data_IF_082168065302
#
_entry.id   IF_082168065302
#
_cell.length_a   1.000
_cell.length_b   1.000
_cell.length_c   1.000
_cell.angle_alpha   90.00
_cell.angle_beta   90.00
_cell.angle_gamma   90.00
#
_symmetry.space_group_name_H-M   'P 1'
#
loop_
_entity.id
_entity.type
_entity.pdbx_description
1 polymer ?
#
# COMPACT_ATOMS: atom_id res chain seq x y z
N UNK A 1 3.14 11.81 -31.81
CA UNK A 1 4.25 10.42 -31.72
C UNK A 1 4.20 9.69 -29.59
N UNK A 2 3.38 8.90 -30.25
CA UNK A 2 3.18 7.41 -28.60
C UNK A 2 4.50 7.02 -28.57
N UNK A 3 5.09 8.08 -27.59
CA UNK A 3 6.17 7.18 -27.11
C UNK A 3 5.69 6.24 -26.09
N UNK A 4 5.34 4.79 -26.41
CA UNK A 4 5.25 3.63 -25.55
C UNK A 4 6.60 2.83 -25.30
N UNK A 5 7.21 3.16 -24.22
CA UNK A 5 8.13 2.56 -23.01
C UNK A 5 8.03 0.75 -23.86
N UNK A 6 8.96 -0.10 -24.28
CA UNK A 6 8.32 -1.33 -24.53
C UNK A 6 8.38 -1.88 -23.08
N UNK A 7 7.29 -3.14 -22.79
CA UNK A 7 6.79 -3.79 -21.55
C UNK A 7 8.02 -4.62 -21.17
N UNK A 8 7.92 -4.20 -19.85
CA UNK A 8 9.42 -3.99 -18.76
C UNK A 8 9.43 -6.15 -18.80
N UNK A 9 8.94 -6.80 -19.29
CA UNK A 9 9.03 -8.39 -19.49
C UNK A 9 10.25 -9.17 -20.44
N UNK A 10 11.23 -8.16 -20.12
CA UNK A 10 12.69 -8.26 -20.95
C UNK A 10 13.09 -9.12 -19.56
N UNK A 11 13.37 -10.66 -19.33
CA UNK A 11 14.33 -10.60 -18.51
C UNK A 11 15.66 -10.83 -18.46
N UNK A 12 16.39 -10.20 -17.50
CA UNK A 12 17.83 -9.14 -17.66
C UNK A 12 18.86 -9.90 -18.50
N UNK A 13 18.73 -11.34 -18.64
CA UNK A 13 19.24 -12.34 -19.23
C UNK A 13 19.55 -12.23 -20.35
N UNK A 14 19.50 -11.31 -21.03
CA UNK A 14 19.94 -11.40 -22.96
C UNK A 14 19.94 -9.85 -22.94
N UNK A 15 19.91 -8.56 -22.35
CA UNK A 15 20.35 -7.69 -22.97
C UNK A 15 21.94 -7.03 -23.26
N UNK A 16 21.93 -7.01 -24.24
CA UNK A 16 23.89 -6.36 -24.18
C UNK A 16 24.36 -5.55 -23.67
N UNK A 17 25.71 -5.22 -23.02
CA UNK A 17 25.56 -4.45 -21.66
C UNK A 17 26.07 -2.51 -22.89
N UNK A 18 25.80 -2.97 -24.31
CA UNK A 18 25.66 -1.38 -25.31
C UNK A 18 24.12 -1.05 -24.90
N UNK A 19 23.23 -1.92 -25.10
CA UNK A 19 21.88 -1.62 -24.70
C UNK A 19 21.41 -1.22 -23.58
N UNK A 20 21.88 -1.88 -22.09
CA UNK A 20 22.41 -1.24 -21.32
C UNK A 20 22.71 -0.28 -20.53
N UNK A 21 24.12 0.37 -21.31
CA UNK A 21 24.48 1.92 -21.42
C UNK A 21 23.47 2.69 -22.19
N UNK A 22 22.46 2.51 -23.34
CA UNK A 22 21.96 3.35 -23.87
C UNK A 22 20.81 3.48 -23.18
N UNK A 23 20.27 2.39 -22.64
CA UNK A 23 18.88 2.67 -21.15
C UNK A 23 19.68 3.68 -20.34
N UNK A 24 20.92 3.45 -19.88
CA UNK A 24 21.17 4.82 -18.84
C UNK A 24 21.43 6.02 -19.33
N UNK A 25 21.85 5.98 -20.55
CA UNK A 25 21.67 7.46 -21.17
C UNK A 25 20.76 7.91 -21.55
N UNK A 26 19.83 7.21 -22.05
CA UNK A 26 18.41 7.90 -22.88
C UNK A 26 17.68 8.26 -20.89
N UNK A 27 17.86 7.52 -20.30
CA UNK A 27 17.10 7.89 -18.86
C UNK A 27 17.92 9.36 -17.81
N UNK A 28 19.09 9.02 -17.94
CA UNK A 28 19.38 10.48 -17.92
C UNK A 28 19.52 11.75 -18.49
N UNK A 29 19.01 11.34 -20.23
CA UNK A 29 18.97 12.85 -20.95
C UNK A 29 17.40 12.71 -20.64
N UNK A 30 16.49 11.90 -20.12
CA UNK A 30 15.19 12.34 -19.62
C UNK A 30 15.21 12.83 -18.36
N UNK A 31 15.86 12.63 -17.36
CA UNK A 31 15.50 12.87 -15.99
C UNK A 31 15.73 14.56 -16.03
N UNK A 32 15.81 15.31 -16.05
CA UNK A 32 15.78 16.97 -16.22
C UNK A 32 14.49 17.17 -16.62
N UNK A 33 14.13 17.06 -17.75
CA UNK A 33 13.07 16.78 -18.34
C UNK A 33 11.82 16.03 -17.50
N UNK A 34 11.63 14.90 -16.80
CA UNK A 34 11.04 14.01 -15.56
C UNK A 34 11.01 14.83 -14.41
N UNK A 35 12.32 15.93 -14.55
CA UNK A 35 12.29 16.60 -13.19
C UNK A 35 11.25 17.89 -13.21
N UNK A 36 11.01 18.40 -14.44
CA UNK A 36 10.32 19.73 -14.97
C UNK A 36 9.10 19.33 -14.66
N UNK A 37 8.66 18.40 -15.64
CA UNK A 37 7.34 17.95 -15.59
C UNK A 37 6.75 17.51 -13.88
N UNK A 38 7.68 16.76 -13.09
CA UNK A 38 7.01 16.70 -11.45
C UNK A 38 7.41 18.04 -10.84
N UNK A 39 7.74 18.52 -11.35
CA UNK A 39 7.73 20.47 -10.73
C UNK A 39 6.51 20.58 -11.15
N UNK A 40 5.77 20.69 -12.50
CA UNK A 40 4.85 21.37 -12.94
C UNK A 40 3.70 20.62 -12.56
N UNK A 41 3.53 19.12 -11.69
CA UNK A 41 2.66 18.75 -11.30
C UNK A 41 2.66 18.66 -9.80
N UNK A 42 3.50 19.73 -9.15
CA UNK A 42 3.96 19.17 -7.56
C UNK A 42 4.30 17.97 -7.27
N UNK A 43 4.99 17.49 -7.56
CA UNK A 43 4.65 15.93 -7.39
C UNK A 43 6.11 15.65 -6.88
N UNK A 44 7.25 16.72 -6.80
CA UNK A 44 8.73 16.72 -6.98
C UNK A 44 9.07 16.18 -5.38
N UNK A 45 8.17 16.96 -4.47
CA UNK A 45 8.19 16.67 -3.01
C UNK A 45 8.28 15.02 -2.57
N UNK A 46 6.76 14.61 -3.47
CA UNK A 46 6.42 13.02 -3.10
C UNK A 46 7.27 12.01 -3.53
N UNK A 47 8.14 12.47 -4.74
CA UNK A 47 9.11 11.14 -5.61
C UNK A 47 10.17 11.50 -4.05
N UNK A 48 10.60 12.81 -3.82
CA UNK A 48 11.35 13.00 -2.61
C UNK A 48 11.70 12.30 -1.23
N UNK A 49 10.15 12.63 -0.92
CA UNK A 49 10.09 12.01 0.31
C UNK A 49 9.41 10.80 0.41
N UNK A 50 8.64 9.81 -0.34
CA UNK A 50 8.04 8.90 -0.72
C UNK A 50 8.53 7.92 -1.55
N UNK A 51 8.52 8.03 -2.56
CA UNK A 51 8.72 7.00 -3.70
C UNK A 51 10.29 6.48 -3.91
N UNK A 52 11.36 7.73 -3.81
CA UNK A 52 12.32 7.16 -3.87
C UNK A 52 13.27 6.34 -2.13
N UNK A 53 12.91 7.12 -1.31
CA UNK A 53 13.08 6.14 -0.35
C UNK A 53 12.40 4.91 -0.53
N UNK A 54 11.28 4.66 -0.57
CA UNK A 54 10.64 3.17 -0.93
C UNK A 54 11.21 2.24 -1.59
N UNK A 55 11.53 3.29 -2.55
CA UNK A 55 12.57 2.03 -3.64
C UNK A 55 13.66 1.50 -3.22
N UNK A 56 14.34 1.82 -2.24
CA UNK A 56 15.66 1.83 -1.56
C UNK A 56 15.52 0.68 -0.61
N UNK A 57 14.07 1.39 0.37
CA UNK A 57 13.72 0.24 1.41
C UNK A 57 13.33 -0.87 0.48
N UNK A 58 12.59 -1.32 -0.40
CA UNK A 58 12.22 -1.99 -1.24
C UNK A 58 13.39 -3.31 -1.92
N UNK A 59 14.05 -2.45 -2.49
CA UNK A 59 15.64 -2.90 -2.89
C UNK A 59 16.40 -3.87 -1.91
N UNK A 60 16.52 -3.10 -0.64
CA UNK A 60 16.87 -3.82 0.72
C UNK A 60 16.13 -5.04 1.16
N UNK A 61 14.80 -4.99 1.23
CA UNK A 61 13.98 -5.86 1.71
C UNK A 61 14.17 -7.47 0.36
N UNK A 62 14.29 -6.90 -1.08
CA UNK A 62 14.66 -7.60 -1.76
C UNK A 62 15.89 -8.23 -1.72
N UNK A 63 17.21 -7.83 -1.29
CA UNK A 63 18.26 -8.31 -1.16
C UNK A 63 18.22 -8.99 0.50
N UNK A 64 17.65 -8.73 0.96
CA UNK A 64 17.50 -9.94 2.55
C UNK A 64 16.91 -11.26 2.06
N UNK A 65 16.14 -10.78 1.58
CA UNK A 65 14.91 -11.92 1.63
C UNK A 65 13.72 -12.15 2.73
N UNK A 66 13.29 -13.53 2.75
CA UNK A 66 12.60 -13.78 3.94
C UNK A 66 13.27 -15.31 3.95
N UNK A 67 13.31 -15.81 4.88
CA UNK A 67 13.30 -16.90 5.69
C UNK A 67 12.38 -17.74 5.49
N UNK A 68 12.32 -19.49 4.86
CA UNK A 68 10.95 -19.84 4.71
C UNK A 68 11.48 -21.36 5.51
N UNK A 69 10.31 -22.33 5.52
CA UNK A 69 10.41 -23.39 5.75
C UNK A 69 11.35 -24.30 5.24
N UNK A 70 12.32 -24.75 5.48
CA UNK A 70 13.23 -25.18 4.15
C UNK A 70 12.66 -26.96 3.96
N UNK A 71 11.40 -27.54 4.82
CA UNK A 71 11.07 -28.67 4.43
C UNK A 71 9.78 -28.36 2.72
N UNK A 72 9.64 -27.26 3.05
CA UNK A 72 8.61 -26.85 1.65
C UNK A 72 9.35 -26.05 0.47
N UNK A 73 10.61 -25.34 0.79
CA UNK A 73 11.47 -24.81 0.01
C UNK A 73 12.58 -25.18 0.37
N UNK A 74 13.80 -25.62 -0.52
CA UNK A 74 14.86 -26.10 -0.56
C UNK A 74 16.27 -24.92 0.11
N UNK A 75 15.85 -24.26 -0.74
CA UNK A 75 16.69 -22.91 -0.73
C UNK A 75 16.38 -22.54 0.54
N UNK A 76 15.35 -22.30 1.32
CA UNK A 76 15.71 -22.11 2.86
C UNK A 76 15.53 -20.46 2.95
N UNK A 77 15.44 -19.55 1.97
CA UNK A 77 14.97 -18.06 1.68
C UNK A 77 14.87 -17.63 0.16
N UNK A 78 13.68 -17.18 0.66
CA UNK A 78 13.51 -16.44 -0.46
C UNK A 78 13.37 -14.67 -1.04
N UNK A 79 13.62 -14.69 -2.34
CA UNK A 79 13.67 -12.97 -2.75
C UNK A 79 12.76 -12.65 -3.74
N UNK A 80 11.80 -12.14 -3.14
CA UNK A 80 10.97 -11.73 -3.98
C UNK A 80 11.30 -10.94 -4.73
N UNK A 81 9.92 -10.02 -6.17
CA UNK A 81 10.60 -8.91 -6.90
C UNK A 81 9.16 -8.00 -6.35
N UNK A 82 9.76 -7.27 -5.85
CA UNK A 82 8.09 -5.87 -5.23
C UNK A 82 7.35 -4.72 -6.50
N UNK A 83 6.90 -4.30 -6.26
CA UNK A 83 6.01 -3.51 -7.27
C UNK A 83 5.67 -3.05 -6.49
N UNK A 84 5.88 -1.01 -7.12
CA UNK A 84 5.65 0.38 -6.24
C UNK A 84 4.61 0.72 -7.09
N UNK A 85 4.97 0.79 -8.76
CA UNK A 85 4.44 1.09 -9.95
C UNK A 85 3.60 0.77 -10.40
N UNK A 86 3.20 -0.85 -10.76
CA UNK A 86 1.98 -1.39 -10.82
C UNK A 86 0.80 -0.92 -11.02
N UNK A 87 0.58 -0.56 -9.32
CA UNK A 87 -0.71 -0.18 -8.64
C UNK A 87 -0.89 0.96 -9.30
N UNK A 88 -3.02 1.59 -9.85
CA UNK A 88 -2.69 2.69 -10.02
C UNK A 88 -3.02 3.62 -8.44
N UNK A 89 -3.23 3.05 -7.60
CA UNK A 89 -3.25 3.37 -6.41
C UNK A 89 -2.09 3.84 -5.49
N UNK A 90 -0.89 3.12 -6.52
CA UNK A 90 0.26 2.81 -5.45
C UNK A 90 0.55 2.14 -4.61
N UNK A 91 -0.58 1.23 -3.97
CA UNK A 91 -0.11 -0.07 -3.48
C UNK A 91 0.87 -1.01 -3.91
N UNK A 92 1.53 -1.50 -2.83
CA UNK A 92 2.64 -2.50 -3.03
C UNK A 92 2.23 -3.67 -3.14
N UNK A 93 2.90 -4.91 -4.10
CA UNK A 93 3.01 -6.25 -4.05
C UNK A 93 3.91 -6.79 -4.88
N UNK A 94 3.80 -8.04 -4.56
CA UNK A 94 5.36 -8.77 -4.57
C UNK A 94 5.14 -10.06 -5.77
N UNK A 95 5.98 -10.39 -6.45
CA UNK A 95 6.16 -11.59 -7.90
C UNK A 95 6.90 -12.26 -7.47
N UNK A 96 7.51 -13.65 -7.61
CA UNK A 96 7.70 -14.49 -7.66
C UNK A 96 9.00 -14.77 -6.45
N UNK A 97 8.73 -14.91 -5.52
CA UNK A 97 7.00 -15.62 -5.30
C UNK A 97 6.06 -14.11 -4.71
N UNK A 98 4.99 -14.47 -4.90
CA UNK A 98 3.92 -13.79 -4.36
C UNK A 98 3.69 -13.86 -2.30
N UNK A 99 4.26 -13.43 -1.96
CA UNK A 99 4.79 -12.95 -0.18
C UNK A 99 3.36 -13.45 0.20
N UNK A 100 2.12 -13.04 -0.07
CA UNK A 100 1.14 -12.80 0.55
C UNK A 100 0.43 -14.19 0.24
N UNK A 101 0.69 -14.95 -1.16
CA UNK A 101 0.42 -16.31 -0.94
C UNK A 101 0.84 -17.57 0.20
N UNK A 102 2.25 -17.37 0.51
CA UNK A 102 3.21 -18.04 1.10
C UNK A 102 3.48 -17.46 2.59
N UNK A 103 2.80 -16.29 3.10
CA UNK A 103 3.07 -15.89 4.39
C UNK A 103 3.30 -16.87 5.52
N UNK A 104 2.45 -17.95 5.35
CA UNK A 104 1.93 -19.28 6.58
C UNK A 104 3.66 -20.04 6.78
N UNK A 105 4.37 -19.73 5.47
CA UNK A 105 5.51 -20.42 5.48
C UNK A 105 7.10 -19.77 5.97
N UNK A 106 6.73 -18.28 6.57
CA UNK A 106 8.06 -17.47 6.64
C UNK A 106 8.15 -18.32 8.42
N UNK A 107 9.58 -18.58 8.46
CA UNK A 107 10.26 -19.08 9.78
C UNK A 107 11.21 -17.76 10.07
N UNK A 108 11.77 -17.32 11.14
CA UNK A 108 13.35 -16.82 11.67
C UNK A 108 14.33 -17.23 11.05
N UNK A 109 14.84 -16.52 10.05
CA UNK A 109 16.36 -17.07 9.75
C UNK A 109 17.14 -17.48 10.58
N UNK A 110 18.44 -17.78 10.27
CA UNK A 110 19.34 -18.19 10.97
C UNK A 110 20.08 -16.88 11.40
N UNK A 111 20.76 -16.92 13.02
CA UNK A 111 21.12 -15.65 13.49
C UNK A 111 19.59 -15.11 14.11
N UNK A 112 18.61 -15.61 13.98
CA UNK A 112 17.49 -14.49 14.84
C UNK A 112 16.10 -15.69 15.24
N UNK A 113 16.45 -14.87 16.79
CA UNK A 113 15.40 -15.65 17.62
C UNK A 113 14.03 -16.04 17.33
N UNK A 114 13.24 -14.79 16.79
CA UNK A 114 11.64 -15.26 16.08
C UNK A 114 11.47 -14.49 14.87
N UNK A 115 10.18 -14.66 14.33
CA UNK A 115 9.75 -13.31 13.89
C UNK A 115 8.75 -12.84 14.22
N UNK A 116 9.02 -11.50 13.99
CA UNK A 116 7.98 -10.40 14.53
C UNK A 116 6.85 -9.91 13.80
N UNK A 117 5.74 -9.73 13.91
CA UNK A 117 4.79 -9.23 12.84
C UNK A 117 3.96 -7.97 13.83
N UNK A 118 4.36 -6.59 13.16
CA UNK A 118 2.95 -5.43 13.39
C UNK A 118 2.73 -5.00 12.35
N UNK A 119 1.75 -4.88 12.94
CA UNK A 119 0.24 -4.27 11.91
C UNK A 119 -0.76 -3.46 12.25
N UNK A 120 -1.13 -2.61 11.67
CA UNK A 120 -2.47 -1.43 11.47
C UNK A 120 -3.95 -1.96 11.74
N UNK A 121 -4.21 -1.67 12.98
CA UNK A 121 -5.69 -1.50 13.36
C UNK A 121 -6.79 -0.99 12.78
N UNK A 122 -7.41 -2.03 11.97
CA UNK A 122 -8.69 -1.54 11.33
C UNK A 122 -7.79 0.12 10.58
N UNK A 123 -7.10 -0.11 9.53
CA UNK A 123 -6.62 0.83 8.99
C UNK A 123 -7.38 1.96 8.05
N UNK A 124 -8.06 1.37 7.28
CA UNK A 124 -9.54 1.71 6.44
C UNK A 124 -10.52 2.23 6.85
N UNK A 125 -10.76 1.70 8.17
CA UNK A 125 -12.21 2.20 8.89
C UNK A 125 -11.59 3.98 9.64
N UNK A 126 -9.97 3.91 9.62
CA UNK A 126 -9.53 5.41 10.27
C UNK A 126 -9.65 6.12 9.58
N UNK A 127 -9.50 5.81 8.27
CA UNK A 127 -9.22 6.63 7.19
C UNK A 127 -10.60 7.23 6.32
N UNK A 128 -11.42 5.94 6.56
CA UNK A 128 -12.79 6.92 6.15
C UNK A 128 -13.45 7.54 7.44
N UNK A 129 -13.06 7.30 8.58
CA UNK A 129 -13.16 8.72 9.43
C UNK A 129 -12.69 9.41 9.15
N UNK A 130 -11.32 9.97 9.12
CA UNK A 130 -10.75 10.95 8.62
C UNK A 130 -11.09 11.41 7.39
N UNK A 131 -11.84 11.22 6.46
CA UNK A 131 -11.85 11.53 5.07
C UNK A 131 -13.79 12.22 5.50
N UNK A 132 -14.13 11.41 5.98
CA UNK A 132 -15.84 11.66 6.34
C UNK A 132 -16.20 12.74 7.56
N UNK A 133 -15.11 13.23 8.75
CA UNK A 133 -14.79 13.57 9.38
C UNK A 133 -15.68 13.13 10.95
N UNK A 134 -16.42 11.81 10.57
CA UNK A 134 -16.95 11.05 11.54
C UNK A 134 -16.02 10.05 12.29
N UNK A 135 -15.99 10.45 13.51
CA UNK A 135 -15.17 9.39 14.33
C UNK A 135 -15.89 8.37 14.68
N UNK A 136 -17.14 8.95 14.73
CA UNK A 136 -18.44 7.31 14.84
C UNK A 136 -18.09 6.46 14.31
N UNK A 137 -16.86 6.22 12.99
CA UNK A 137 -16.74 5.15 12.00
C UNK A 137 -15.99 4.09 12.81
N UNK A 138 -15.22 4.40 13.96
CA UNK A 138 -14.20 3.68 14.39
C UNK A 138 -14.93 2.78 15.71
N UNK A 139 -16.31 3.00 16.03
CA UNK A 139 -17.14 2.46 17.02
C UNK A 139 -17.41 1.21 17.12
N UNK A 140 -17.63 0.29 18.19
CA UNK A 140 -16.90 -0.64 18.90
C UNK A 140 -18.67 -2.16 18.23
N UNK A 141 -19.20 -1.85 17.81
CA UNK A 141 -20.77 -2.63 18.02
C UNK A 141 -20.98 -3.55 16.74
N UNK A 142 -19.38 -3.90 15.58
CA UNK A 142 -19.30 -4.89 15.01
C UNK A 142 -18.00 -4.73 14.16
N UNK A 143 -17.05 -4.76 14.91
CA UNK A 143 -15.40 -4.36 14.28
C UNK A 143 -15.29 -5.79 13.53
N UNK A 144 -15.69 -6.69 13.22
CA UNK A 144 -15.69 -7.46 11.94
C UNK A 144 -15.98 -7.33 10.66
N UNK A 145 -17.57 -7.41 10.62
CA UNK A 145 -18.14 -6.68 9.39
C UNK A 145 -17.99 -5.18 8.82
N UNK A 146 -17.95 -4.36 9.93
CA UNK A 146 -17.60 -2.86 9.67
C UNK A 146 -16.30 -3.00 8.80
N UNK A 147 -14.70 -3.80 9.50
CA UNK A 147 -13.80 -4.00 8.72
C UNK A 147 -13.77 -4.45 7.11
N UNK A 148 -14.59 -5.42 7.29
CA UNK A 148 -14.85 -6.31 5.86
C UNK A 148 -15.18 -5.30 5.21
N UNK A 149 -16.48 -4.07 5.33
CA UNK A 149 -17.14 -3.45 4.48
C UNK A 149 -16.11 -2.04 3.94
N UNK A 150 -15.47 -1.46 5.17
CA UNK A 150 -14.51 -0.85 4.78
C UNK A 150 -13.35 -1.28 4.01
N UNK A 151 -12.84 -2.29 3.92
CA UNK A 151 -12.09 -3.06 2.91
C UNK A 151 -12.50 -3.59 1.88
N UNK A 152 -13.71 -3.70 1.76
CA UNK A 152 -14.68 -3.88 0.58
C UNK A 152 -14.63 -2.49 -0.42
N UNK A 153 -14.84 -1.93 0.19
CA UNK A 153 -15.09 -0.12 -0.36
C UNK A 153 -13.24 0.33 -1.02
N UNK A 154 -12.61 0.24 -0.37
CA UNK A 154 -11.07 -0.12 -0.48
C UNK A 154 -10.54 -0.23 -2.04
N UNK A 155 -11.26 -2.07 -2.03
CA UNK A 155 -10.39 -2.62 -3.01
C UNK A 155 -11.73 -2.80 -4.55
N UNK A 156 -12.65 -2.12 -4.61
CA UNK A 156 -13.58 -2.51 -5.30
C UNK A 156 -14.21 -3.83 -5.30
N UNK A 157 -14.75 -4.13 -4.31
CA UNK A 157 -15.40 -5.26 -4.06
C UNK A 157 -16.83 -5.17 -4.69
N UNK A 158 -16.99 -6.33 -5.41
CA UNK A 158 -18.48 -6.46 -5.81
C UNK A 158 -19.95 -6.74 -4.20
N UNK A 159 -20.80 -6.52 -4.02
CA UNK A 159 -22.09 -7.47 -3.13
C UNK A 159 -21.79 -8.85 -3.17
N UNK A 160 -21.37 -9.72 -4.37
CA UNK A 160 -20.97 -11.04 -4.63
C UNK A 160 -19.65 -11.13 -3.29
N UNK A 161 -18.81 -10.92 -3.07
CA UNK A 161 -17.36 -10.94 -2.73
C UNK A 161 -17.68 -10.22 -1.18
N UNK A 162 -18.37 -9.43 -0.92
CA UNK A 162 -18.37 -9.14 0.52
C UNK A 162 -19.17 -10.36 0.74
N UNK A 163 -20.87 -10.57 0.53
CA UNK A 163 -21.39 -11.55 0.62
C UNK A 163 -20.93 -12.87 0.60
N UNK A 164 -19.85 -13.12 0.32
CA UNK A 164 -19.16 -14.51 0.12
C UNK A 164 -18.04 -14.30 1.24
N UNK A 165 -17.71 -13.46 1.78
CA UNK A 165 -16.31 -13.46 2.83
C UNK A 165 -16.97 -12.98 4.05
N UNK A 166 -18.41 -12.00 4.10
CA UNK A 166 -19.32 -12.41 5.01
C UNK A 166 -19.73 -13.40 5.57
N UNK A 167 -20.21 -14.36 4.70
CA UNK A 167 -21.42 -15.39 4.66
C UNK A 167 -22.55 -14.92 5.09
N UNK A 168 -23.56 -13.81 4.35
CA UNK A 168 -24.47 -13.50 4.30
C UNK A 168 -24.62 -13.30 2.51
N UNK A 169 -26.28 -13.06 2.54
CA UNK A 169 -26.86 -13.10 1.07
C UNK A 169 -26.70 -11.84 0.89
N UNK A 170 -26.50 -11.84 -0.52
CA UNK A 170 -25.83 -10.68 -1.70
C UNK A 170 -26.78 -9.48 -1.12
N UNK A 171 -28.18 -9.73 -0.84
CA UNK A 171 -29.55 -8.37 0.02
C UNK A 171 -28.92 -8.16 1.05
N UNK A 172 -28.32 -8.57 2.00
CA UNK A 172 -27.68 -8.62 3.56
C UNK A 172 -26.40 -7.76 3.11
N UNK A 173 -25.78 -8.03 2.02
CA UNK A 173 -24.42 -7.54 1.97
C UNK A 173 -24.55 -5.90 1.37
N UNK A 174 -25.38 -5.50 0.36
CA UNK A 174 -26.12 -4.65 -0.27
C UNK A 174 -26.66 -3.68 1.23
N UNK A 175 -27.66 -4.40 1.71
CA UNK A 175 -28.09 -3.72 2.83
C UNK A 175 -26.83 -3.27 3.95
N UNK A 176 -26.13 -3.78 4.27
CA UNK A 176 -24.78 -3.20 5.05
C UNK A 176 -23.58 -2.21 4.72
N UNK A 177 -23.74 -2.26 2.89
CA UNK A 177 -22.66 -1.00 2.06
C UNK A 177 -23.20 0.08 2.35
N UNK A 178 -25.20 -0.01 2.22
CA UNK A 178 -26.05 1.33 2.21
C UNK A 178 -25.67 1.65 3.26
N UNK A 179 -25.72 1.18 4.49
CA UNK A 179 -25.96 1.39 5.77
C UNK A 179 -24.58 2.52 5.76
N UNK A 180 -23.59 1.66 5.72
CA UNK A 180 -22.35 2.11 6.16
C UNK A 180 -21.94 3.65 5.17
N UNK A 181 -22.44 3.18 3.83
CA UNK A 181 -22.53 4.45 2.74
C UNK A 181 -23.47 5.65 3.29
N UNK A 182 -23.59 5.98 4.64
CA UNK A 182 -24.74 6.59 5.16
C UNK A 182 -24.09 7.86 5.78
N UNK A 183 -24.85 9.46 5.87
CA UNK A 183 -24.90 10.51 6.20
C UNK A 183 -23.10 10.83 5.13
N UNK A 184 -22.52 11.49 6.55
CA UNK A 184 -21.51 12.40 5.99
C UNK A 184 -20.06 11.58 5.60
N UNK A 185 -19.76 10.05 5.74
CA UNK A 185 -19.28 9.29 4.57
C UNK A 185 -19.91 9.62 3.26
N UNK A 186 -20.75 9.37 2.83
CA UNK A 186 -21.65 9.65 0.95
C UNK A 186 -21.15 10.73 1.25
N UNK A 187 -21.47 11.95 1.71
CA UNK A 187 -21.35 13.36 1.31
C UNK A 187 -19.50 13.61 1.06
N UNK A 188 -18.76 13.15 1.91
CA UNK A 188 -17.86 13.11 1.81
C UNK A 188 -17.08 12.66 0.02
N UNK A 189 -17.29 11.58 0.18
CA UNK A 189 -16.96 10.78 -0.94
C UNK A 189 -17.53 11.35 -2.44
N UNK A 190 -19.16 11.98 -2.23
CA UNK A 190 -19.21 12.64 -3.39
C UNK A 190 -18.74 14.21 -3.79
N UNK A 191 -18.33 14.90 -2.45
CA UNK A 191 -17.54 15.63 -2.90
C UNK A 191 -16.03 15.55 -3.43
N UNK A 192 -15.32 14.34 -3.29
CA UNK A 192 -14.22 14.09 -3.66
C UNK A 192 -14.61 13.57 -5.14
N UNK A 193 -15.57 13.23 -5.47
CA UNK A 193 -15.83 12.65 -7.12
C UNK A 193 -16.10 14.17 -7.71
N UNK A 194 -17.08 15.14 -6.80
CA UNK A 194 -17.35 15.84 -7.89
C UNK A 194 -15.56 16.97 -7.97
N UNK A 195 -14.83 17.24 -6.38
CA UNK A 195 -13.69 17.73 -7.12
C UNK A 195 -12.68 16.89 -8.05
N UNK A 196 -13.06 15.76 -8.19
CA UNK A 196 -12.12 15.22 -9.12
C UNK A 196 -12.82 15.10 -10.56
N UNK A 197 -13.63 15.87 -10.82
CA UNK A 197 -14.70 15.89 -12.11
C UNK A 197 -13.86 17.60 -12.50
N UNK A 198 -13.90 18.49 -11.37
CA UNK A 198 -13.37 19.71 -11.56
C UNK A 198 -11.80 19.91 -12.32
N UNK A 199 -11.12 19.01 -11.36
CA UNK A 199 -9.61 18.50 -11.98
C UNK A 199 -8.88 17.35 -12.39
N UNK A 200 -10.00 16.91 -13.17
CA UNK A 200 -9.46 15.53 -13.95
C UNK A 200 -9.08 14.51 -13.23
N UNK A 201 -8.40 14.55 -12.18
CA UNK A 201 -7.57 13.56 -10.89
C UNK A 201 -8.20 13.23 -9.47
N UNK A 202 -8.82 12.14 -9.37
CA UNK A 202 -8.56 12.03 -7.71
C UNK A 202 -7.01 12.12 -7.19
N UNK A 203 -7.08 12.20 -5.93
CA UNK A 203 -5.78 12.45 -5.05
C UNK A 203 -5.54 11.79 -3.75
N UNK A 204 -4.63 10.98 -3.35
CA UNK A 204 -4.73 10.50 -2.23
C UNK A 204 -4.16 11.54 -1.27
N UNK A 205 -3.78 10.99 0.22
CA UNK A 205 -3.35 11.87 1.34
C UNK A 205 -2.28 12.71 1.17
N UNK A 206 -0.96 11.71 0.64
CA UNK A 206 -0.26 12.40 0.39
C UNK A 206 0.22 13.20 -0.97
N UNK A 207 -1.20 13.39 -1.97
CA UNK A 207 -1.35 13.89 -2.48
C UNK A 207 -1.32 13.36 -4.20
N UNK A 208 -0.69 11.78 -4.16
CA UNK A 208 -0.35 11.74 -5.44
C UNK A 208 -1.87 11.34 -6.56
N UNK A 209 -1.43 11.63 -7.38
CA UNK A 209 -2.69 11.88 -8.43
C UNK A 209 -3.04 10.58 -9.71
N UNK A 210 -4.26 10.20 -9.58
CA UNK A 210 -4.84 9.50 -10.26
C UNK A 210 -5.55 9.88 -11.65
N UNK A 211 -5.08 10.45 -12.94
CA UNK A 211 -6.05 10.88 -13.59
C UNK A 211 -7.26 9.83 -14.06
N UNK A 212 -8.34 10.45 -14.13
CA UNK A 212 -9.81 9.50 -14.59
C UNK A 212 -10.20 10.33 -15.54
N UNK A 213 -9.97 10.56 -17.18
CA UNK A 213 -11.06 10.78 -18.02
C UNK A 213 -12.22 10.56 -18.17
N UNK A 214 -12.80 9.36 -17.69
CA UNK A 214 -13.73 8.70 -18.01
C UNK A 214 -15.12 9.75 -16.98
N UNK A 215 -14.57 10.26 -16.06
CA UNK A 215 -15.36 10.99 -14.58
C UNK A 215 -16.76 11.80 -15.44
N UNK A 216 -16.31 12.17 -16.76
CA UNK A 216 -17.40 12.95 -17.47
C UNK A 216 -17.96 12.73 -18.68
N UNK A 217 -18.31 11.21 -18.68
CA UNK A 217 -17.56 10.04 -19.51
C UNK A 217 -19.15 10.23 -20.20
N UNK A 218 -19.99 10.56 -21.00
CA UNK A 218 -21.83 10.01 -21.46
C UNK A 218 -21.91 8.39 -21.60
N UNK A 219 -20.79 7.73 -21.40
CA UNK A 219 -21.59 6.29 -20.69
C UNK A 219 -21.61 5.83 -19.67
N UNK A 220 -22.52 5.54 -19.18
CA UNK A 220 -22.52 5.21 -17.68
C UNK A 220 -22.15 4.28 -17.21
N UNK A 221 -21.33 3.30 -17.78
CA UNK A 221 -20.64 2.10 -17.42
C UNK A 221 -19.17 2.80 -16.55
N UNK A 222 -18.38 3.47 -17.80
CA UNK A 222 -17.28 4.13 -17.59
C UNK A 222 -17.72 5.62 -16.62
N UNK A 223 -18.45 6.04 -16.44
CA UNK A 223 -18.95 7.18 -15.22
C UNK A 223 -18.62 6.57 -14.48
N UNK A 224 -19.34 5.60 -14.22
CA UNK A 224 -19.80 4.80 -12.57
C UNK A 224 -17.83 3.92 -11.70
N UNK A 225 -17.29 3.38 -13.01
CA UNK A 225 -16.24 2.91 -13.32
C UNK A 225 -15.57 3.81 -12.36
N UNK A 226 -15.25 5.08 -12.96
CA UNK A 226 -14.53 6.06 -12.83
C UNK A 226 -14.99 6.63 -11.28
N UNK A 227 -15.78 6.97 -10.85
CA UNK A 227 -16.38 7.19 -9.62
C UNK A 227 -16.17 6.08 -8.69
N UNK A 228 -16.14 5.11 -8.75
CA UNK A 228 -15.66 3.94 -8.15
C UNK A 228 -13.83 3.92 -8.10
N UNK A 229 -12.72 4.60 -9.02
CA UNK A 229 -11.95 4.55 -9.00
C UNK A 229 -11.26 5.65 -8.56
N UNK A 230 -12.01 6.97 -8.04
CA UNK A 230 -11.97 8.18 -7.17
C UNK A 230 -12.17 7.43 -5.95
N UNK A 231 -13.50 6.77 -4.96
CA UNK A 231 -13.12 6.17 -3.72
C UNK A 231 -11.98 5.50 -3.24
N UNK A 232 -11.86 4.26 -4.51
CA UNK A 232 -10.66 3.61 -4.42
C UNK A 232 -8.91 4.27 -4.07
N UNK A 233 -9.35 5.32 -4.58
CA UNK A 233 -7.84 5.92 -5.07
C UNK A 233 -7.88 6.68 -3.53
N UNK A 234 -8.88 7.14 -2.87
CA UNK A 234 -8.94 7.76 -1.49
C UNK A 234 -8.45 7.00 -0.49
N UNK A 235 -9.27 5.95 -0.80
CA UNK A 235 -8.72 4.77 0.60
C UNK A 235 -8.13 4.03 0.16
N UNK A 236 -7.23 2.99 -0.42
CA UNK A 236 -6.39 2.66 -1.00
C UNK A 236 -5.15 2.90 -1.02
N UNK A 237 -5.08 4.11 -1.64
CA UNK A 237 -4.13 5.12 -1.88
C UNK A 237 -3.35 5.75 -0.78
N UNK A 238 -4.58 5.99 -0.15
CA UNK A 238 -4.32 6.90 1.32
C UNK A 238 -3.81 5.19 2.17
N UNK A 239 -4.16 3.72 2.42
CA UNK A 239 -3.39 2.98 3.01
C UNK A 239 -1.75 3.08 2.41
N UNK A 240 -1.93 3.03 1.22
CA UNK A 240 -0.33 2.61 0.53
C UNK A 240 0.56 3.99 1.57
N UNK A 241 -0.38 5.27 1.23
CA UNK A 241 1.33 6.48 1.56
C UNK A 241 0.93 6.11 3.14
N UNK A 242 0.27 5.57 3.87
CA UNK A 242 0.40 5.40 5.65
C UNK A 242 1.75 4.30 5.45
N UNK A 243 1.33 2.66 4.79
CA UNK A 243 2.12 1.99 4.94
C UNK A 243 3.05 2.07 4.48
N UNK A 244 3.92 3.03 3.64
CA UNK A 244 5.35 3.48 2.65
C UNK A 244 5.84 4.88 3.52
N UNK A 245 5.12 5.27 4.45
CA UNK A 245 5.75 6.37 5.37
C UNK A 245 6.09 5.43 6.40
N UNK A 246 5.31 4.93 7.14
CA UNK A 246 5.88 3.48 8.38
C UNK A 246 6.96 3.17 7.61
N UNK A 247 7.20 2.31 6.77
CA UNK A 247 8.19 1.59 6.48
C UNK A 247 9.51 2.31 6.16
N UNK A 248 8.95 3.51 5.63
CA UNK A 248 10.32 4.46 5.86
C UNK A 248 11.00 4.53 6.84
N UNK A 249 10.11 4.75 7.99
CA UNK A 249 10.61 6.01 9.14
C UNK A 249 11.03 4.38 10.35
N UNK A 250 10.30 3.08 9.91
CA UNK A 250 10.75 2.30 10.95
C UNK A 250 12.64 1.90 10.10
N UNK A 251 12.55 1.67 9.10
CA UNK A 251 14.02 1.01 8.40
C UNK A 251 15.03 2.35 8.96
N UNK A 252 14.65 3.50 9.08
CA UNK A 252 15.56 4.47 9.36
C UNK A 252 15.70 4.56 10.89
N UNK A 253 14.70 4.12 11.50
CA UNK A 253 14.87 4.07 13.04
C UNK A 253 15.69 2.85 13.42
N UNK A 254 15.42 1.27 12.78
CA UNK A 254 16.22 0.43 13.22
C UNK A 254 17.80 0.56 12.86
N UNK A 255 17.89 1.10 11.57
CA UNK A 255 19.48 1.73 11.57
C UNK A 255 19.44 2.41 12.69
N UNK A 256 19.14 3.39 12.44
CA UNK A 256 19.55 4.45 13.54
C UNK A 256 20.06 3.88 14.84
N UNK A 257 18.96 3.00 15.43
CA UNK A 257 18.99 2.14 16.81
C UNK A 257 20.32 1.12 16.67
N UNK A 258 20.44 0.96 15.51
CA UNK A 258 22.01 0.09 15.03
C UNK A 258 21.06 -1.36 15.65
N UNK A 259 20.32 -1.99 15.74
CA UNK A 259 19.51 -2.66 16.02
C UNK A 259 20.42 -4.29 15.21
N UNK A 260 20.72 -5.36 15.45
CA UNK A 260 20.99 -6.51 14.53
C UNK A 260 19.46 -6.89 13.63
N UNK A 261 18.11 -6.35 14.26
CA UNK A 261 17.23 -7.16 13.72
C UNK A 261 16.94 -6.23 12.42
N UNK A 262 16.04 -7.33 11.66
CA UNK A 262 15.63 -6.10 10.21
C UNK A 262 14.25 -6.57 9.92
N UNK A 263 13.83 -5.50 9.15
CA UNK A 263 12.61 -5.64 8.69
C UNK A 263 12.88 -6.48 7.06
N UNK A 264 11.88 -7.69 6.65
CA UNK A 264 12.05 -9.23 5.56
C UNK A 264 10.82 -8.85 4.90
N UNK A 265 9.86 -8.24 5.43
CA UNK A 265 8.14 -8.09 4.24
C UNK A 265 7.56 -7.17 4.84
N UNK A 266 6.86 -7.09 3.90
CA UNK A 266 5.61 -5.98 3.68
C UNK A 266 4.41 -7.04 3.64
N UNK A 267 3.26 -7.02 3.92
CA UNK A 267 2.23 -7.82 3.94
C UNK A 267 0.63 -7.22 3.90
N UNK A 268 0.62 -6.47 3.11
CA UNK A 268 -0.96 -5.18 3.05
C UNK A 268 -0.25 -4.32 3.60
N UNK A 269 -0.95 -4.34 5.47
CA UNK A 269 -0.87 -3.45 6.09
C UNK A 269 0.55 -3.70 7.18
N UNK A 270 1.12 -5.04 7.04
CA UNK A 270 1.83 -5.53 7.87
C UNK A 270 3.16 -5.91 7.40
N UNK A 271 4.18 -5.22 8.93
CA UNK A 271 5.86 -5.55 8.63
C UNK A 271 6.28 -6.32 9.19
N UNK A 272 6.90 -7.18 9.03
CA UNK A 272 7.41 -8.25 9.69
C UNK A 272 8.54 -8.51 9.48
N UNK A 273 9.46 -8.72 10.76
CA UNK A 273 10.89 -8.58 11.28
C UNK A 273 11.62 -9.75 11.40
N UNK A 274 12.57 -10.41 11.29
CA UNK A 274 13.52 -11.11 11.82
C UNK A 274 14.15 -10.68 13.08
N UNK A 275 13.97 -10.98 14.01
CA UNK A 275 14.45 -10.31 15.44
C UNK A 275 15.40 -11.28 16.15
N UNK A 276 16.59 -10.27 16.39
CA UNK A 276 17.96 -10.88 16.84
C UNK A 276 17.36 -11.25 18.17
N UNK A 277 18.52 -11.89 19.04
CA UNK A 277 18.58 -12.36 20.16
C UNK A 277 18.10 -11.14 21.57
N UNK A 278 17.78 -11.16 22.33
CA UNK A 278 17.34 -9.78 23.27
C UNK A 278 16.53 -8.57 22.59
N UNK A 279 16.69 -8.42 21.26
CA UNK A 279 16.21 -7.20 20.69
C UNK A 279 14.46 -7.20 20.52
N UNK A 280 13.99 -7.98 20.55
CA UNK A 280 12.05 -7.87 20.15
C UNK A 280 11.44 -6.86 20.82
N UNK A 281 11.74 -6.61 22.49
CA UNK A 281 10.75 -5.23 22.65
C UNK A 281 11.42 -4.17 22.58
N UNK A 282 12.72 -3.78 21.77
CA UNK A 282 13.41 -2.66 21.04
C UNK A 282 12.42 -2.84 19.97
N UNK A 283 12.46 -3.76 19.15
CA UNK A 283 11.43 -4.31 17.58
C UNK A 283 10.29 -3.73 17.73
N UNK A 284 9.81 -4.14 18.62
CA UNK A 284 8.35 -3.92 19.28
C UNK A 284 7.83 -2.33 19.03
N UNK A 285 8.80 -1.89 20.08
CA UNK A 285 8.44 -0.27 20.66
C UNK A 285 8.19 0.57 19.66
N UNK A 286 10.01 0.01 19.27
CA UNK A 286 10.01 0.89 17.72
C UNK A 286 9.37 0.92 16.51
N UNK A 287 8.55 -0.22 15.72
CA UNK A 287 7.62 -0.30 14.94
C UNK A 287 6.80 0.58 15.70
N UNK A 288 5.94 0.08 16.75
CA UNK A 288 4.65 0.72 17.41
C UNK A 288 4.92 2.34 17.09
N UNK A 289 5.83 3.03 17.70
CA UNK A 289 6.14 4.59 17.63
C UNK A 289 6.42 4.95 16.36
N UNK A 290 7.06 4.70 15.41
CA UNK A 290 6.58 4.50 14.20
C UNK A 290 5.77 4.83 13.28
N UNK A 291 5.25 4.01 13.18
CA UNK A 291 3.82 3.61 12.58
C UNK A 291 2.77 4.08 13.05
N UNK A 292 2.77 4.60 14.33
CA UNK A 292 1.02 5.50 14.98
C UNK A 292 1.65 6.90 14.46
N UNK A 293 2.88 7.25 14.48
CA UNK A 293 3.00 8.68 13.89
C UNK A 293 3.14 8.83 12.18
N UNK A 294 2.73 7.40 11.96
CA UNK A 294 3.23 7.74 10.22
C UNK A 294 2.31 8.62 9.56
N UNK A 295 1.24 8.76 9.96
CA UNK A 295 0.45 9.84 9.78
C UNK A 295 -0.61 10.65 10.52
N UNK A 296 -1.23 12.03 10.46
CA UNK A 296 -1.75 12.41 11.27
C UNK A 296 -3.41 12.78 10.59
N UNK A 297 -4.16 11.54 11.46
CA UNK A 297 -5.08 10.97 10.90
C UNK A 297 -6.11 11.89 12.15
N UNK A 298 -7.72 12.13 11.96
CA UNK A 298 -8.88 12.41 12.78
C UNK A 298 -8.69 11.29 13.81
N UNK A 299 -8.66 10.04 13.29
CA UNK A 299 -8.81 9.64 14.54
C UNK A 299 -7.54 8.65 15.02
N UNK A 300 -6.88 8.44 15.51
CA UNK A 300 -5.58 7.98 15.78
C UNK A 300 -5.33 6.91 15.20
N UNK A 301 -4.22 6.93 14.58
CA UNK A 301 -3.49 5.15 14.21
C UNK A 301 -3.18 4.05 15.61
N UNK A 302 -3.60 3.08 15.47
CA UNK A 302 -3.08 2.39 16.17
C UNK A 302 -2.61 0.79 15.33
N UNK A 303 -1.94 -0.04 16.40
CA UNK A 303 -0.88 -1.24 15.63
C UNK A 303 -1.31 -1.83 17.22
N UNK A 304 -1.37 -3.57 16.11
CA UNK A 304 -1.05 -4.53 17.06
C UNK A 304 0.05 -5.30 16.52
N UNK A 305 0.64 -6.08 17.90
CA UNK A 305 2.04 -7.08 17.43
C UNK A 305 1.09 -8.16 17.52
N UNK A 306 1.59 -8.96 16.66
CA UNK A 306 1.35 -10.60 16.41
C UNK A 306 2.06 -11.16 16.07
N UNK A 307 2.15 -12.48 17.01
CA UNK A 307 3.57 -13.10 17.61
C UNK A 307 2.88 -14.56 16.66
#
# INVERSE_FOLDING_TARGET
>A
MRCALPDETVGLESVSPSALILRACAVLDLADVLDEELARIDSSSLMERLELPVQRTLADLEAVGVAVDPAQFPEGRIHPTYHHTRSATGALSSSDPNLRAIRTRFVAGDGHSELLTVRYVALEMRLLAHLSGDAGLTGAQAAHELRTVAHALAYDWGAGELAATLRVSTRDAKELVLRYLSGPLRESLADSVDAARDSGYAATLSGRRRYLPDLNSPDLELRQAAERAVCVTALQGGVADIVKTAMISVEQGVTAAGLDSRMVALLDDQLVFEVAADERDAVESLARDQMVCAYELAVPLAVSVVA
#
